data_IF_157790696977
#
_entry.id   IF_157790696977
#
_cell.length_a   1.000
_cell.length_b   1.000
_cell.length_c   1.000
_cell.angle_alpha   90.00
_cell.angle_beta   90.00
_cell.angle_gamma   90.00
#
_symmetry.space_group_name_H-M   'P 1'
#
loop_
_entity.id
_entity.type
_entity.pdbx_description
1 polymer ?
#
# COMPACT_ATOMS: atom_id res chain seq x y z
N UNK A 1 -30.41 10.82 -3.14
CA UNK A 1 -30.56 10.52 -1.92
C UNK A 1 -29.29 11.85 -1.14
N UNK A 2 -29.85 12.36 -0.18
CA UNK A 2 -28.70 13.73 0.11
C UNK A 2 -27.97 12.86 1.02
N UNK A 3 -27.49 11.94 1.53
CA UNK A 3 -26.46 11.00 1.81
C UNK A 3 -25.55 10.75 1.15
N UNK A 4 -26.10 10.39 -0.13
CA UNK A 4 -25.07 10.06 -1.50
C UNK A 4 -24.33 11.30 -1.74
N UNK A 5 -25.30 12.49 -2.05
CA UNK A 5 -24.30 13.64 -2.38
C UNK A 5 -23.40 14.63 -1.32
N UNK A 6 -23.47 14.39 0.51
CA UNK A 6 -22.78 14.65 1.38
C UNK A 6 -21.25 13.89 1.17
N UNK A 7 -21.76 12.45 0.87
CA UNK A 7 -20.60 11.87 1.25
C UNK A 7 -19.90 12.14 -0.02
N UNK A 8 -20.28 12.64 -0.66
CA UNK A 8 -19.09 13.15 -1.89
C UNK A 8 -17.80 14.12 -1.73
N UNK A 9 -18.05 14.54 -0.70
CA UNK A 9 -17.15 15.63 0.06
C UNK A 9 -16.21 14.65 0.98
N UNK A 10 -16.82 14.00 1.37
CA UNK A 10 -16.10 13.47 2.31
C UNK A 10 -15.64 11.63 1.97
N UNK A 11 -14.80 11.03 2.03
CA UNK A 11 -14.00 9.77 2.23
C UNK A 11 -15.15 8.79 2.97
N UNK A 12 -15.40 7.79 1.67
CA UNK A 12 -16.27 6.91 2.74
C UNK A 12 -15.58 6.35 3.91
N UNK A 13 -16.50 5.68 4.86
CA UNK A 13 -15.88 4.77 6.26
C UNK A 13 -14.97 3.82 5.92
N UNK A 14 -13.54 3.26 7.03
CA UNK A 14 -13.48 2.66 6.95
C UNK A 14 -13.27 0.95 5.95
N UNK A 15 -14.80 1.04 6.19
CA UNK A 15 -15.45 -0.31 5.87
C UNK A 15 -16.00 -0.51 4.93
N UNK A 16 -16.35 0.60 3.53
CA UNK A 16 -16.67 0.91 2.60
C UNK A 16 -16.25 -0.14 1.37
N UNK A 17 -16.94 -0.31 0.78
CA UNK A 17 -16.64 -1.51 -0.33
C UNK A 17 -16.01 -0.54 -1.47
N UNK A 18 -15.64 0.58 -1.66
CA UNK A 18 -14.89 1.44 -2.70
C UNK A 18 -13.43 2.10 -2.17
N UNK A 19 -13.43 1.70 -0.31
CA UNK A 19 -12.18 1.98 -0.30
C UNK A 19 -11.51 1.06 0.51
N UNK A 20 -12.16 -0.13 0.82
CA UNK A 20 -11.74 -1.56 0.43
C UNK A 20 -10.94 -2.11 -0.86
N UNK A 21 -11.78 -1.70 -2.30
CA UNK A 21 -11.10 -1.92 -3.36
C UNK A 21 -10.28 -1.08 -3.72
N UNK A 22 -10.28 -0.18 -3.48
CA UNK A 22 -8.98 0.95 -4.02
C UNK A 22 -8.16 0.40 -3.25
N UNK A 23 -7.84 0.25 -1.92
CA UNK A 23 -6.70 -0.15 -0.82
C UNK A 23 -6.36 -1.50 -1.20
N UNK A 24 -7.09 -2.54 -1.88
CA UNK A 24 -6.38 -3.51 -2.27
C UNK A 24 -5.64 -3.76 -3.51
N UNK A 25 -6.10 -2.59 -4.44
CA UNK A 25 -5.35 -2.25 -5.54
C UNK A 25 -3.63 -1.87 -5.06
N UNK A 26 -4.11 -0.61 -4.61
CA UNK A 26 -2.56 -0.25 -3.58
C UNK A 26 -1.44 -1.36 -2.96
N UNK A 27 -2.55 -2.12 -2.46
CA UNK A 27 -1.73 -3.32 -1.87
C UNK A 27 -0.93 -4.15 -2.98
N UNK A 28 -1.70 -4.34 -3.71
CA UNK A 28 -0.99 -5.28 -4.73
C UNK A 28 -0.32 -4.89 -5.63
N UNK A 29 -0.01 -3.69 -5.93
CA UNK A 29 1.05 -2.92 -6.56
C UNK A 29 2.03 -2.40 -5.69
N UNK A 30 1.77 -2.23 -4.63
CA UNK A 30 3.22 -2.64 -3.65
C UNK A 30 3.85 -3.68 -3.76
N UNK A 31 3.11 -4.89 -3.49
CA UNK A 31 3.34 -5.91 -2.88
C UNK A 31 4.41 -6.80 -4.67
N UNK A 32 3.16 -5.91 -5.74
CA UNK A 32 3.81 -6.41 -6.93
C UNK A 32 5.69 -5.62 -6.99
N UNK A 33 5.58 -4.53 -6.34
CA UNK A 33 7.11 -3.24 -6.31
C UNK A 33 7.77 -3.90 -5.72
N UNK A 34 7.75 -4.34 -4.74
CA UNK A 34 8.00 -5.14 -2.87
C UNK A 34 9.01 -5.97 -4.04
N UNK A 35 8.33 -7.43 -4.39
CA UNK A 35 8.53 -8.47 -4.66
C UNK A 35 9.87 -8.34 -6.10
N UNK A 36 9.79 -7.31 -6.72
CA UNK A 36 10.31 -7.00 -8.00
C UNK A 36 12.04 -6.06 -7.38
N UNK A 37 11.62 -5.32 -6.07
CA UNK A 37 12.32 -4.71 -6.01
C UNK A 37 13.60 -5.50 -4.98
N UNK A 38 12.74 -6.48 -4.43
CA UNK A 38 13.68 -7.77 -3.86
C UNK A 38 14.38 -9.47 -4.78
N UNK A 39 13.59 -8.93 -6.10
CA UNK A 39 13.86 -10.02 -6.71
C UNK A 39 13.59 -11.37 -6.87
N UNK A 40 12.30 -11.80 -5.55
CA UNK A 40 11.39 -12.98 -5.08
C UNK A 40 10.18 -13.05 -6.13
N UNK A 41 9.76 -14.09 -5.85
CA UNK A 41 8.15 -14.05 -6.54
C UNK A 41 7.13 -13.98 -5.43
N UNK A 42 6.43 -12.99 -5.87
CA UNK A 42 4.94 -12.70 -5.01
C UNK A 42 4.30 -13.13 -3.93
N UNK A 43 4.39 -14.59 -4.51
CA UNK A 43 3.78 -15.84 -3.64
C UNK A 43 4.95 -15.54 -2.40
N UNK A 44 5.77 -15.69 -2.54
CA UNK A 44 6.83 -15.98 -1.36
C UNK A 44 6.93 -14.60 -0.72
N UNK A 45 6.37 -13.74 -0.53
CA UNK A 45 6.15 -12.51 0.15
C UNK A 45 5.21 -12.45 1.05
N UNK A 46 4.17 -13.27 0.44
CA UNK A 46 2.85 -13.03 1.22
C UNK A 46 2.89 -14.13 2.39
N UNK A 47 3.54 -15.44 1.67
CA UNK A 47 4.23 -16.39 2.66
C UNK A 47 4.86 -16.27 3.97
N UNK A 48 5.89 -15.04 3.31
CA UNK A 48 7.03 -14.86 4.57
C UNK A 48 6.16 -13.76 5.68
N UNK A 49 5.51 -13.15 4.88
CA UNK A 49 4.21 -12.14 5.74
C UNK A 49 3.44 -13.25 6.80
N UNK A 50 3.23 -13.86 6.18
CA UNK A 50 2.30 -14.45 6.92
C UNK A 50 2.88 -15.42 8.10
N UNK A 51 4.19 -16.16 8.04
CA UNK A 51 5.28 -16.16 8.59
C UNK A 51 6.04 -15.50 9.72
N UNK A 52 5.50 -14.75 9.21
CA UNK A 52 6.15 -13.44 10.64
C UNK A 52 7.71 -13.08 10.09
N UNK A 53 7.66 -13.06 9.06
CA UNK A 53 8.74 -12.88 8.54
C UNK A 53 8.96 -11.42 7.85
N UNK A 54 9.46 -10.44 8.39
CA UNK A 54 9.71 -8.94 7.41
C UNK A 54 10.08 -8.66 6.28
N UNK A 55 10.04 -7.57 5.69
CA UNK A 55 10.34 -7.37 4.71
C UNK A 55 12.18 -6.76 4.74
N UNK A 56 12.37 -6.59 5.60
CA UNK A 56 14.03 -5.81 6.27
C UNK A 56 14.29 -7.71 6.10
N UNK A 57 13.77 -8.62 6.57
CA UNK A 57 14.50 -9.93 6.57
C UNK A 57 14.58 -11.17 5.22
N UNK A 58 13.99 -10.17 4.54
CA UNK A 58 13.95 -10.97 2.91
C UNK A 58 14.93 -10.21 2.30
N UNK A 59 14.91 -8.75 2.80
CA UNK A 59 15.97 -8.27 1.86
C UNK A 59 17.25 -8.64 2.39
N UNK A 60 17.46 -8.99 3.65
CA UNK A 60 18.45 -9.09 3.82
C UNK A 60 19.20 -10.82 3.77
N UNK A 61 18.83 -11.51 3.16
CA UNK A 61 18.41 -12.58 2.44
C UNK A 61 19.13 -12.23 0.50
N UNK A 62 18.55 -11.80 0.82
CA UNK A 62 18.81 -11.72 -0.99
C UNK A 62 19.87 -9.86 -1.19
N UNK A 63 20.30 -10.05 0.05
CA UNK A 63 21.16 -8.74 0.02
C UNK A 63 20.94 -7.59 -0.54
N UNK A 64 19.83 -7.17 -0.27
CA UNK A 64 19.37 -5.84 -0.93
C UNK A 64 18.73 -4.83 -0.19
N UNK A 65 19.23 -3.54 -0.49
CA UNK A 65 18.78 -2.55 0.23
C UNK A 65 17.36 -2.25 1.13
N UNK A 66 17.04 -2.34 2.28
CA UNK A 66 15.70 -1.95 2.56
C UNK A 66 15.28 -0.98 2.32
N UNK A 67 16.24 0.30 2.56
CA UNK A 67 15.65 1.70 1.94
C UNK A 67 15.51 1.72 0.62
N UNK A 68 16.14 0.75 -0.76
CA UNK A 68 15.83 0.80 -2.32
C UNK A 68 14.05 0.47 -2.00
N UNK A 69 13.89 -1.09 -1.04
CA UNK A 69 13.02 -1.36 -1.60
C UNK A 69 11.46 -0.75 -1.22
N UNK A 70 11.76 0.12 0.08
CA UNK A 70 11.04 0.90 0.41
C UNK A 70 10.46 2.08 -0.27
N UNK A 71 11.54 2.83 -1.54
CA UNK A 71 11.38 3.91 -1.97
C UNK A 71 10.73 3.06 -3.19
N UNK A 72 11.14 2.06 -3.95
CA UNK A 72 10.30 1.54 -4.64
C UNK A 72 9.52 1.36 -4.75
N UNK A 73 8.58 0.87 -3.63
CA UNK A 73 7.49 0.54 -3.31
C UNK A 73 6.39 1.93 -2.76
N UNK A 74 6.81 2.85 -2.41
CA UNK A 74 6.47 4.30 -2.38
C UNK A 74 6.23 4.73 -3.39
N UNK A 75 7.03 4.40 -4.70
CA UNK A 75 7.21 5.63 -5.86
C UNK A 75 5.78 4.61 -6.66
N UNK A 76 5.88 3.08 -6.28
CA UNK A 76 4.65 2.45 -6.96
C UNK A 76 3.27 2.90 -6.54
N UNK A 77 3.35 3.23 -5.02
CA UNK A 77 2.10 3.52 -4.37
C UNK A 77 1.65 4.79 -4.93
N UNK A 78 2.61 6.13 -4.85
CA UNK A 78 2.17 7.17 -4.56
C UNK A 78 1.21 7.81 -5.53
N UNK A 79 1.10 7.49 -6.95
CA UNK A 79 0.61 8.14 -7.59
C UNK A 79 -1.08 7.48 -7.38
N UNK A 80 -1.55 6.54 -6.82
CA UNK A 80 -2.24 5.11 -6.65
C UNK A 80 -2.96 5.95 -5.72
N UNK A 81 -2.00 6.28 -4.61
CA UNK A 81 -3.06 7.23 -3.63
C UNK A 81 -3.14 8.44 -3.88
N UNK A 82 -2.54 9.35 -4.76
CA UNK A 82 -2.92 10.61 -5.00
C UNK A 82 -4.14 10.93 -6.10
N UNK A 83 -4.35 9.63 -6.46
CA UNK A 83 -5.82 9.18 -7.47
C UNK A 83 -6.73 8.94 -6.52
N UNK A 84 -6.67 8.18 -5.30
CA UNK A 84 -7.42 7.70 -4.63
C UNK A 84 -8.04 9.11 -3.50
N UNK A 85 -7.07 9.75 -3.37
CA UNK A 85 -7.33 11.44 -2.61
C UNK A 85 -8.60 12.19 -3.45
N UNK A 86 -8.15 12.46 -4.83
CA UNK A 86 -8.70 13.35 -5.87
C UNK A 86 -10.23 12.50 -6.37
N UNK A 87 -10.02 10.82 -6.15
CA UNK A 87 -11.42 10.25 -6.27
C UNK A 87 -12.51 10.67 -5.30
N UNK A 88 -11.66 10.69 -3.88
CA UNK A 88 -12.38 11.21 -2.74
C UNK A 88 -12.46 9.88 -1.80
N UNK A 89 -12.05 8.56 -2.22
CA UNK A 89 -11.81 7.49 -1.34
C UNK A 89 -11.09 7.74 -0.39
N UNK A 90 -10.46 8.40 0.10
CA UNK A 90 -9.35 8.49 1.26
C UNK A 90 -9.25 9.88 1.33
N UNK A 91 -8.58 10.32 2.51
CA UNK A 91 -8.46 11.78 2.82
C UNK A 91 -6.87 12.16 2.79
N UNK A 92 -6.31 13.04 2.91
CA UNK A 92 -5.19 13.47 2.80
C UNK A 92 -4.38 12.75 4.24
N UNK A 93 -5.18 12.63 5.24
CA UNK A 93 -4.49 12.07 6.14
C UNK A 93 -4.34 10.42 6.02
N UNK A 94 -5.32 9.75 5.32
CA UNK A 94 -5.26 8.29 5.17
C UNK A 94 -3.90 8.15 4.28
N UNK A 95 -4.00 9.20 3.20
CA UNK A 95 -2.81 8.85 2.44
C UNK A 95 -1.68 9.19 3.23
N UNK A 96 -1.15 9.92 3.97
CA UNK A 96 -0.14 9.64 5.11
C UNK A 96 0.67 9.09 5.90
N UNK A 97 -0.97 8.03 6.73
CA UNK A 97 -0.80 7.10 7.08
C UNK A 97 -0.29 6.08 6.12
N UNK A 98 -0.77 5.82 5.17
CA UNK A 98 -0.37 4.71 3.96
C UNK A 98 1.00 4.72 3.97
N UNK A 99 1.09 6.22 3.31
CA UNK A 99 2.81 6.33 3.00
C UNK A 99 3.99 6.14 4.03
N UNK A 100 3.46 5.91 5.36
CA UNK A 100 4.11 5.93 6.58
C UNK A 100 4.32 4.00 6.75
N UNK A 101 3.24 3.67 6.53
CA UNK A 101 3.15 2.04 6.94
C UNK A 101 4.24 1.45 5.69
N UNK A 102 3.83 1.98 4.86
CA UNK A 102 5.02 1.54 3.34
C UNK A 102 6.33 2.00 3.68
N UNK A 103 6.62 2.95 4.19
CA UNK A 103 8.06 3.17 4.15
C UNK A 103 8.56 2.73 5.62
N UNK A 104 7.87 2.45 6.53
CA UNK A 104 7.90 1.77 7.77
C UNK A 104 8.06 0.60 7.74
N UNK A 105 7.46 -0.24 6.65
CA UNK A 105 7.08 -1.66 6.98
C UNK A 105 7.18 -2.49 5.82
N UNK A 106 6.91 -1.42 4.69
CA UNK A 106 6.98 -2.37 3.41
C UNK A 106 5.87 -2.73 2.89
N UNK A 107 4.33 -2.26 3.82
CA UNK A 107 2.98 -3.00 3.36
C UNK A 107 2.44 -1.67 3.57
N UNK A 108 0.76 -1.86 2.91
CA UNK A 108 0.20 -1.23 2.74
C UNK A 108 -1.17 -1.58 4.26
#
# INVERSE_FOLDING_TARGET
>A
MAEDQAAADDPPPAGSPARQRRLWGVRLVVLAATAAALGVPHKQISQSQAAGNTVARIAARQNVSVARVRSVALAAADPLLDEAVRAGVISDDDRRSLRSRIRDRGVV
#
